data_IF_834215079043
#
_entry.id   IF_834215079043
#
_cell.length_a   1.000
_cell.length_b   1.000
_cell.length_c   1.000
_cell.angle_alpha   90.00
_cell.angle_beta   90.00
_cell.angle_gamma   90.00
#
_symmetry.space_group_name_H-M   'P 1'
#
loop_
_entity.id
_entity.type
_entity.pdbx_description
1 polymer ?
#
# COMPACT_ATOMS: atom_id res chain seq x y z
N UNK A 1 9.52 18.57 14.43
CA UNK A 1 10.22 18.23 15.08
C UNK A 1 11.92 19.35 15.12
N UNK A 2 11.56 19.71 13.82
CA UNK A 2 12.66 20.72 13.56
C UNK A 2 12.09 21.87 13.68
N UNK A 3 10.70 21.82 13.76
CA UNK A 3 10.74 23.44 14.18
C UNK A 3 9.49 23.98 13.05
N UNK A 4 9.31 23.39 11.99
CA UNK A 4 8.51 23.71 11.10
C UNK A 4 6.92 23.35 11.61
N UNK A 5 6.15 23.99 10.71
CA UNK A 5 4.89 23.96 10.86
C UNK A 5 3.85 22.93 9.36
N UNK A 6 3.54 22.06 10.19
CA UNK A 6 2.81 21.12 9.34
C UNK A 6 1.02 21.35 8.98
N UNK A 7 1.14 21.08 7.42
CA UNK A 7 -0.12 21.25 7.23
C UNK A 7 -0.44 19.82 6.43
N UNK A 8 -1.44 19.05 7.34
CA UNK A 8 -1.62 17.79 6.69
C UNK A 8 -2.84 17.38 5.72
N UNK A 9 -2.84 17.08 4.81
CA UNK A 9 -4.04 16.60 4.43
C UNK A 9 -3.96 15.21 3.99
N UNK A 10 -4.49 14.59 4.36
CA UNK A 10 -5.08 13.04 4.29
C UNK A 10 -5.57 12.81 3.08
N UNK A 11 -5.40 11.33 3.10
CA UNK A 11 -6.23 10.44 1.56
C UNK A 11 -7.07 10.77 1.63
N UNK A 12 -8.85 10.98 1.45
CA UNK A 12 -9.81 11.15 1.02
C UNK A 12 -10.50 9.97 1.11
N UNK A 13 -9.85 8.74 0.90
CA UNK A 13 -10.50 7.77 1.35
C UNK A 13 -10.18 7.31 2.53
N UNK A 14 -9.47 8.00 3.68
CA UNK A 14 -9.10 7.38 5.03
C UNK A 14 -9.20 8.85 5.67
N UNK A 15 -10.48 9.85 5.83
CA UNK A 15 -10.24 10.56 6.79
C UNK A 15 -10.44 10.91 7.98
N UNK A 16 -10.76 9.95 8.64
CA UNK A 16 -11.40 9.35 9.73
C UNK A 16 -10.44 9.07 10.59
N UNK A 17 -9.61 8.05 9.67
CA UNK A 17 -8.00 8.10 10.60
C UNK A 17 -6.96 9.38 10.70
N UNK A 18 -7.08 10.39 9.88
CA UNK A 18 -6.36 11.74 10.14
C UNK A 18 -7.08 12.85 11.27
N UNK A 19 -8.50 12.64 11.33
CA UNK A 19 -8.65 12.83 12.29
C UNK A 19 -8.69 12.83 13.92
N UNK A 20 -8.64 11.83 13.87
CA UNK A 20 -8.52 10.90 15.18
C UNK A 20 -6.87 10.79 15.17
N UNK A 21 -5.81 10.76 14.28
CA UNK A 21 -4.73 11.21 14.63
C UNK A 21 -4.26 12.74 15.27
N UNK A 22 -5.00 13.57 14.52
CA UNK A 22 -4.89 15.30 15.02
C UNK A 22 -5.90 15.52 16.51
N UNK A 23 -6.87 15.09 16.61
CA UNK A 23 -7.48 14.64 18.11
C UNK A 23 -6.42 14.44 19.01
N UNK A 24 -5.68 13.63 19.21
CA UNK A 24 -4.64 12.81 20.01
C UNK A 24 -3.47 13.95 20.03
N UNK A 25 -3.21 14.31 19.00
CA UNK A 25 -1.67 15.66 18.56
C UNK A 25 -2.53 16.56 19.53
N UNK A 26 -3.69 17.27 19.18
CA UNK A 26 -4.14 18.22 20.19
C UNK A 26 -4.14 17.98 21.74
N UNK A 27 -4.58 16.84 22.32
CA UNK A 27 -4.56 16.55 23.34
C UNK A 27 -2.71 16.74 23.58
N UNK A 28 -2.31 16.13 23.43
CA UNK A 28 -0.25 16.26 23.32
C UNK A 28 -0.11 17.51 23.43
N UNK A 29 -0.65 18.40 22.44
CA UNK A 29 0.15 20.07 22.20
C UNK A 29 -0.66 20.89 23.33
N UNK A 30 -1.82 20.38 24.11
CA UNK A 30 -2.17 21.07 25.37
C UNK A 30 -1.83 20.68 26.77
N UNK A 31 -1.40 19.40 26.78
CA UNK A 31 -0.59 18.67 27.65
C UNK A 31 0.65 19.03 28.25
N UNK A 32 1.28 19.90 27.03
CA UNK A 32 2.70 19.81 26.57
C UNK A 32 2.70 21.99 26.22
N UNK A 33 1.54 22.47 26.93
CA UNK A 33 1.89 24.45 26.16
C UNK A 33 2.06 24.22 25.56
N UNK A 34 1.76 23.65 23.80
CA UNK A 34 2.39 23.98 22.67
C UNK A 34 1.54 25.01 22.21
N UNK A 35 2.22 25.99 21.19
CA UNK A 35 1.52 26.74 20.49
C UNK A 35 0.36 26.06 20.03
N UNK A 36 -0.56 26.71 19.04
CA UNK A 36 -1.27 26.47 18.29
C UNK A 36 -0.87 26.65 17.08
N UNK A 37 -1.78 25.87 15.98
CA UNK A 37 -1.30 26.09 14.61
C UNK A 37 -0.03 25.30 13.85
N UNK A 38 0.63 24.38 14.96
CA UNK A 38 2.18 24.06 14.69
C UNK A 38 1.90 22.64 13.71
N UNK A 39 0.39 21.78 14.14
CA UNK A 39 -0.09 20.50 13.10
C UNK A 39 -1.30 20.70 12.90
N UNK A 40 -1.98 21.54 11.55
CA UNK A 40 -2.95 21.77 11.10
C UNK A 40 -3.34 20.71 9.78
N UNK A 41 -4.87 20.00 10.68
CA UNK A 41 -5.30 19.31 9.60
C UNK A 41 -6.06 19.72 8.47
N UNK A 42 -6.45 19.41 7.21
CA UNK A 42 -6.99 20.10 6.25
C UNK A 42 -7.73 18.65 5.26
N UNK A 43 -9.07 18.52 5.70
CA UNK A 43 -9.72 17.37 5.08
C UNK A 43 -10.28 17.64 3.34
N UNK A 44 -10.24 17.04 2.35
CA UNK A 44 -10.82 17.00 1.17
C UNK A 44 -10.22 15.97 0.04
N UNK A 45 -10.63 16.36 -0.88
CA UNK A 45 -10.23 15.99 -2.73
C UNK A 45 -9.13 16.10 -2.99
N UNK A 46 -8.61 15.69 -3.60
CA UNK A 46 -7.84 16.17 -4.71
C UNK A 46 -7.20 17.17 -5.02
N UNK A 47 -8.56 18.24 -5.40
CA UNK A 47 -8.51 19.74 -5.53
C UNK A 47 -7.57 20.44 -3.81
N UNK A 48 -8.08 20.03 -2.73
CA UNK A 48 -7.54 20.34 -2.19
C UNK A 48 -5.98 20.84 -1.57
N UNK A 49 -5.46 19.37 -2.30
CA UNK A 49 -4.31 18.87 -2.66
C UNK A 49 -3.30 19.35 -3.60
N UNK A 50 -4.00 19.44 -4.61
CA UNK A 50 -3.43 21.02 -5.68
C UNK A 50 -3.81 22.34 -5.10
N UNK A 51 -4.43 22.69 -4.60
CA UNK A 51 -4.16 24.22 -3.89
C UNK A 51 -2.79 24.23 -2.82
N UNK A 52 -2.72 23.16 -1.76
CA UNK A 52 -1.26 23.28 -0.97
C UNK A 52 -0.12 23.07 -2.24
N UNK A 53 -0.24 22.46 -3.53
CA UNK A 53 1.18 22.04 -4.51
C UNK A 53 1.23 23.07 -5.23
N UNK A 54 0.18 24.08 -5.36
CA UNK A 54 0.35 25.09 -6.08
C UNK A 54 0.70 26.39 -5.03
N UNK A 55 0.28 26.62 -3.91
CA UNK A 55 0.34 27.68 -3.22
C UNK A 55 2.02 27.86 -2.96
N UNK A 56 2.71 28.89 -3.16
CA UNK A 56 4.01 29.45 -3.31
C UNK A 56 4.11 29.66 -1.74
N UNK A 57 3.60 29.62 -0.83
CA UNK A 57 3.79 30.14 0.73
C UNK A 57 4.13 28.75 1.51
N UNK A 58 3.98 27.54 0.94
CA UNK A 58 4.15 26.16 1.36
C UNK A 58 5.87 25.56 0.20
N UNK A 59 6.29 26.13 1.26
CA UNK A 59 8.60 25.49 0.96
C UNK A 59 8.31 24.53 0.83
N UNK A 60 7.94 23.45 0.93
CA UNK A 60 8.28 22.28 0.99
C UNK A 60 7.07 21.24 0.86
N UNK A 61 6.59 20.22 -0.53
CA UNK A 61 5.60 19.48 -0.29
C UNK A 61 6.57 18.24 -0.09
N UNK A 62 5.51 17.60 1.05
CA UNK A 62 6.23 15.75 1.43
C UNK A 62 4.83 15.10 0.93
N UNK A 63 4.64 14.33 0.14
CA UNK A 63 3.89 13.84 -0.53
C UNK A 63 3.73 12.38 -0.82
N UNK A 64 3.27 10.89 -0.25
CA UNK A 64 3.21 9.87 0.02
C UNK A 64 2.06 9.65 -1.06
N UNK A 65 2.18 8.49 -2.10
CA UNK A 65 0.98 7.85 -2.82
C UNK A 65 1.87 7.43 -4.09
N UNK A 66 0.96 7.35 -5.48
CA UNK A 66 0.64 6.82 -6.54
C UNK A 66 1.69 7.56 -7.69
N UNK A 67 2.65 6.57 -8.07
CA UNK A 67 3.95 7.36 -9.12
C UNK A 67 3.24 8.84 -10.27
N UNK A 68 2.22 8.04 -10.64
CA UNK A 68 0.96 9.62 -11.11
C UNK A 68 0.95 10.12 -10.40
N UNK A 69 0.53 10.42 -9.40
CA UNK A 69 0.53 11.47 -8.25
C UNK A 69 1.67 12.54 -8.59
N UNK A 70 2.79 11.28 -7.82
CA UNK A 70 4.42 12.14 -7.89
C UNK A 70 4.76 12.57 -8.76
N UNK A 71 4.32 12.43 -10.15
CA UNK A 71 4.90 12.90 -11.59
C UNK A 71 4.14 14.68 -11.82
N UNK A 72 3.07 14.72 -10.80
CA UNK A 72 2.10 15.82 -11.06
C UNK A 72 2.30 16.75 -9.94
N UNK A 73 2.61 16.27 -8.86
CA UNK A 73 3.32 17.44 -7.60
C UNK A 73 4.39 17.20 -7.79
N UNK A 74 5.79 16.62 -8.42
CA UNK A 74 6.69 17.28 -8.29
C UNK A 74 6.78 17.97 -9.52
N UNK A 75 6.30 18.13 -10.82
CA UNK A 75 6.46 18.75 -11.77
C UNK A 75 5.58 20.46 -11.30
N UNK A 76 4.64 20.25 -10.64
CA UNK A 76 4.14 21.26 -10.18
C UNK A 76 4.50 22.19 -8.60
N UNK A 77 5.25 21.61 -8.04
CA UNK A 77 6.04 22.21 -6.81
C UNK A 77 7.41 22.80 -7.76
N UNK A 78 8.10 22.13 -8.69
CA UNK A 78 9.11 22.73 -9.56
C UNK A 78 8.82 23.71 -9.94
N UNK A 79 7.98 24.29 -11.08
CA UNK A 79 7.68 25.14 -11.78
C UNK A 79 7.59 26.22 -10.84
N UNK A 80 7.43 26.63 -9.65
CA UNK A 80 6.96 27.39 -8.22
C UNK A 80 8.76 27.24 -7.59
N UNK A 81 9.91 26.69 -8.06
CA UNK A 81 10.96 26.75 -7.22
C UNK A 81 10.72 25.99 -6.17
N UNK A 82 9.77 25.50 -5.48
CA UNK A 82 9.40 24.79 -4.23
C UNK A 82 10.54 23.33 -4.57
N UNK A 83 10.50 22.90 -2.92
CA UNK A 83 11.08 21.84 -2.57
C UNK A 83 10.11 20.56 -2.91
N UNK A 84 10.24 19.38 -3.31
CA UNK A 84 9.42 18.09 -3.00
C UNK A 84 10.12 17.01 -2.72
N UNK A 85 9.24 16.78 -1.51
CA UNK A 85 9.65 14.83 -0.61
C UNK A 85 8.75 14.44 -1.39
N UNK A 86 8.85 12.85 -1.79
CA UNK A 86 8.16 12.19 -3.03
C UNK A 86 8.19 10.34 -2.67
N UNK A 87 7.37 10.25 -1.81
CA UNK A 87 7.13 8.44 -1.24
C UNK A 87 6.29 8.11 -2.30
N UNK A 88 6.62 6.98 -3.40
CA UNK A 88 5.75 6.54 -4.36
C UNK A 88 5.99 5.29 -4.32
N UNK A 89 5.03 4.57 -4.91
CA UNK A 89 4.74 3.24 -5.33
C UNK A 89 6.00 2.35 -6.05
N UNK A 90 6.29 1.00 -5.74
CA UNK A 90 7.37 0.36 -5.95
C UNK A 90 6.52 -1.20 -6.72
N UNK A 91 8.35 -1.73 -7.42
CA UNK A 91 7.61 -3.21 -7.76
C UNK A 91 8.47 -3.86 -6.77
N UNK A 92 8.65 -4.12 -5.59
CA UNK A 92 9.79 -4.68 -5.11
C UNK A 92 10.20 -5.97 -4.94
N UNK A 93 11.40 -6.69 -4.89
CA UNK A 93 11.76 -8.08 -5.20
C UNK A 93 11.88 -8.42 -4.03
N UNK A 94 11.86 -9.69 -3.48
CA UNK A 94 12.68 -10.72 -3.15
C UNK A 94 13.66 -11.78 -3.44
N UNK A 95 15.01 -11.65 -3.51
CA UNK A 95 15.82 -12.38 -4.05
C UNK A 95 16.12 -13.85 -3.24
N UNK A 96 15.84 -15.05 -3.72
CA UNK A 96 16.21 -16.08 -2.97
C UNK A 96 17.35 -17.02 -3.53
N UNK A 97 18.45 -16.78 -2.61
CA UNK A 97 19.02 -17.42 -3.00
C UNK A 97 19.42 -19.16 -2.54
N UNK A 98 20.23 -20.16 -2.79
CA UNK A 98 20.13 -21.89 -2.71
C UNK A 98 20.60 -21.75 -1.43
N UNK A 99 21.40 -20.64 -0.12
CA UNK A 99 21.33 -21.12 0.68
C UNK A 99 20.23 -20.16 2.00
N UNK A 100 19.47 -19.90 1.21
CA UNK A 100 17.96 -19.28 2.26
C UNK A 100 17.73 -20.32 2.95
N UNK A 101 17.36 -19.27 3.91
CA UNK A 101 16.14 -20.07 5.35
C UNK A 101 14.99 -19.78 4.73
N UNK A 102 14.75 -21.59 4.21
CA UNK A 102 13.38 -21.19 3.60
C UNK A 102 12.16 -21.13 4.26
N UNK A 103 12.23 -21.23 5.68
CA UNK A 103 11.26 -21.21 7.06
C UNK A 103 10.85 -19.42 7.29
N UNK A 104 12.39 -18.95 6.76
CA UNK A 104 11.64 -17.36 6.92
C UNK A 104 11.75 -16.54 5.10
N UNK A 105 11.93 -17.00 4.19
CA UNK A 105 11.56 -16.98 2.94
C UNK A 105 10.37 -17.19 2.77
N UNK A 106 9.80 -17.96 3.03
CA UNK A 106 8.21 -18.29 2.82
C UNK A 106 7.41 -17.75 3.66
N UNK A 107 7.93 -17.42 5.24
CA UNK A 107 6.86 -16.21 6.26
C UNK A 107 7.03 -14.89 5.87
N UNK A 108 8.24 -14.51 5.58
CA UNK A 108 8.62 -13.26 4.89
C UNK A 108 7.59 -12.64 3.11
N UNK A 109 7.92 -14.02 2.62
CA UNK A 109 7.41 -13.16 1.28
C UNK A 109 6.17 -13.41 1.22
N UNK A 110 5.48 -14.28 2.19
CA UNK A 110 3.67 -14.17 2.49
C UNK A 110 3.25 -12.93 3.36
N UNK A 111 3.96 -12.53 4.57
CA UNK A 111 3.40 -11.24 4.95
C UNK A 111 3.62 -9.45 3.84
N UNK A 112 4.68 -10.12 3.52
CA UNK A 112 5.26 -9.13 2.22
C UNK A 112 4.44 -9.11 1.49
N UNK A 113 4.08 -9.92 0.89
CA UNK A 113 3.02 -9.39 -0.36
C UNK A 113 1.33 -9.22 -0.14
N UNK A 114 0.74 -10.14 1.26
CA UNK A 114 -0.47 -9.67 1.56
C UNK A 114 -0.68 -8.91 2.46
N UNK A 115 0.10 -8.77 3.72
CA UNK A 115 0.25 -7.53 4.44
C UNK A 115 -0.72 -6.25 4.02
N UNK A 116 -1.41 -6.23 4.74
CA UNK A 116 -2.63 -4.58 4.22
C UNK A 116 -2.95 -4.60 2.67
N UNK A 117 -3.33 -6.08 2.34
CA UNK A 117 -3.90 -6.53 1.34
C UNK A 117 -3.48 -5.90 0.04
N UNK A 118 -2.08 -6.41 0.20
CA UNK A 118 -0.77 -5.80 -0.55
C UNK A 118 -0.68 -4.29 -0.89
N UNK A 119 -1.08 -3.58 -0.01
CA UNK A 119 -1.24 -2.22 -0.24
C UNK A 119 -0.33 -1.46 -0.11
N UNK A 120 1.13 -1.98 0.19
CA UNK A 120 1.87 -0.57 0.40
C UNK A 120 2.69 -0.78 -0.33
N UNK A 121 4.02 -0.05 -0.12
CA UNK A 121 4.88 0.91 -1.16
C UNK A 121 5.86 -0.43 -0.84
N UNK A 122 5.67 -0.94 0.13
CA UNK A 122 6.89 -2.10 0.27
C UNK A 122 6.51 -3.60 -0.37
N UNK A 123 5.13 -3.91 -0.61
CA UNK A 123 4.65 -4.90 -1.13
C UNK A 123 5.35 -5.80 -2.18
N UNK A 124 5.83 -6.51 -1.46
CA UNK A 124 6.78 -7.82 -2.59
C UNK A 124 5.98 -7.93 -3.68
N UNK A 125 5.89 -7.76 -4.92
CA UNK A 125 5.45 -8.02 -5.54
C UNK A 125 5.99 -9.26 -6.79
N UNK A 126 7.34 -9.53 -6.84
CA UNK A 126 8.22 -10.51 -7.19
C UNK A 126 9.25 -11.38 -6.56
N UNK A 127 9.50 -12.65 -6.97
CA UNK A 127 10.17 -13.64 -6.06
C UNK A 127 10.71 -13.63 -7.01
N UNK A 128 12.40 -13.57 -7.09
CA UNK A 128 13.37 -14.27 -7.90
C UNK A 128 14.10 -14.94 -7.04
N UNK A 129 13.69 -16.92 -7.33
CA UNK A 129 14.29 -17.54 -7.25
C UNK A 129 15.62 -18.47 -7.76
N UNK A 130 16.50 -18.62 -6.74
CA UNK A 130 17.33 -19.68 -7.57
C UNK A 130 16.79 -21.12 -7.94
N UNK A 131 16.98 -21.39 -8.93
CA UNK A 131 16.02 -22.79 -9.81
C UNK A 131 16.75 -24.55 -8.60
N UNK A 132 17.80 -24.23 -8.12
CA UNK A 132 17.82 -25.08 -7.27
C UNK A 132 17.25 -25.21 -5.99
N UNK A 133 16.16 -24.66 -5.67
CA UNK A 133 15.37 -23.98 -4.19
C UNK A 133 13.89 -23.93 -4.77
N UNK A 134 13.71 -23.67 -6.00
CA UNK A 134 12.51 -23.22 -6.90
C UNK A 134 11.18 -23.97 -6.62
N UNK A 135 11.18 -25.56 -6.61
CA UNK A 135 9.87 -25.96 -6.50
C UNK A 135 9.70 -25.82 -4.81
N UNK A 136 10.42 -25.93 -4.03
CA UNK A 136 10.52 -26.46 -2.70
C UNK A 136 9.77 -24.83 -2.15
N UNK A 137 10.33 -23.49 -2.91
CA UNK A 137 9.82 -22.57 -2.11
C UNK A 137 8.18 -22.16 -2.54
N UNK A 138 7.98 -22.83 -4.24
CA UNK A 138 7.08 -22.27 -4.55
C UNK A 138 5.67 -23.44 -3.83
N UNK A 139 6.28 -24.40 -3.71
CA UNK A 139 5.14 -25.68 -2.81
C UNK A 139 5.00 -24.89 -1.56
N UNK A 140 6.02 -24.99 -0.64
CA UNK A 140 5.73 -24.13 0.50
C UNK A 140 4.71 -22.80 0.47
N UNK A 141 5.08 -22.23 -0.24
CA UNK A 141 4.45 -20.64 -0.46
C UNK A 141 3.46 -20.73 -0.97
N UNK A 142 2.67 -21.48 -2.23
CA UNK A 142 0.74 -22.24 -2.52
C UNK A 142 0.47 -22.78 -1.24
N UNK A 143 1.31 -23.41 -0.25
CA UNK A 143 0.24 -23.85 1.08
C UNK A 143 0.10 -22.89 1.93
N UNK A 144 1.35 -22.02 1.95
CA UNK A 144 0.70 -20.83 2.94
C UNK A 144 -0.45 -20.16 2.69
N UNK A 145 -0.56 -19.72 1.23
CA UNK A 145 -1.58 -19.05 0.73
C UNK A 145 -3.48 -19.57 1.07
N UNK A 146 -2.80 -21.06 1.08
CA UNK A 146 -4.15 -21.61 1.20
C UNK A 146 -4.58 -21.45 2.52
N UNK A 147 -3.85 -21.42 3.33
CA UNK A 147 -3.88 -21.30 5.26
C UNK A 147 -4.73 -19.63 5.22
N UNK A 148 -4.44 -19.03 4.13
CA UNK A 148 -4.89 -17.44 4.16
C UNK A 148 -6.42 -17.17 4.50
N UNK A 149 -6.69 -16.33 5.67
CA UNK A 149 -8.12 -16.31 6.55
C UNK A 149 -8.57 -14.67 5.93
N UNK A 150 -9.58 -14.07 4.77
CA UNK A 150 -9.69 -13.41 4.69
C UNK A 150 -11.23 -12.40 4.73
N UNK A 151 -11.25 -11.62 5.48
CA UNK A 151 -12.21 -11.23 6.36
C UNK A 151 -12.38 -9.61 6.88
N UNK A 152 -13.64 -9.70 7.54
CA UNK A 152 -13.51 -8.50 8.77
C UNK A 152 -12.23 -8.19 9.29
N UNK A 153 -11.66 -6.98 9.30
CA UNK A 153 -10.34 -7.12 9.48
C UNK A 153 -10.76 -6.58 11.41
N UNK A 154 -11.77 -6.47 11.76
CA UNK A 154 -11.87 -6.42 13.55
C UNK A 154 -12.08 -7.48 13.82
N UNK A 155 -11.96 -8.61 13.75
CA UNK A 155 -12.19 -10.50 13.38
C UNK A 155 -10.51 -10.60 13.34
N UNK A 156 -9.66 -10.34 14.90
CA UNK A 156 -8.27 -11.36 14.74
C UNK A 156 -8.23 -12.33 14.55
N UNK A 157 -9.21 -13.28 13.75
CA UNK A 157 -8.90 -14.83 13.21
C UNK A 157 -8.51 -14.45 11.88
N UNK A 158 -8.85 -13.63 11.10
CA UNK A 158 -9.04 -12.86 9.79
C UNK A 158 -7.34 -12.54 9.60
N UNK A 159 -6.59 -12.93 8.44
CA UNK A 159 -5.03 -12.36 7.90
C UNK A 159 -5.02 -11.30 7.35
N UNK A 160 -6.31 -11.24 6.36
CA UNK A 160 -6.46 -10.18 5.08
C UNK A 160 -7.48 -9.53 5.36
N UNK A 161 -7.56 -8.34 5.29
CA UNK A 161 -8.91 -7.63 4.90
C UNK A 161 -9.18 -7.38 3.38
N UNK A 162 -10.59 -6.32 3.05
CA UNK A 162 -10.60 -5.93 1.87
C UNK A 162 -9.23 -4.63 1.35
N UNK A 163 -9.64 -5.07 0.13
CA UNK A 163 -9.26 -3.88 -0.73
C UNK A 163 -9.67 -2.86 -0.68
N UNK A 164 -9.18 -0.88 -0.98
CA UNK A 164 -9.39 -0.22 -0.43
C UNK A 164 -10.84 0.40 -1.43
N UNK A 165 -11.13 -0.14 -2.25
CA UNK A 165 -12.27 0.51 -3.23
C UNK A 165 -12.67 -0.78 -4.29
N UNK A 166 -13.27 -0.43 -5.27
CA UNK A 166 -13.67 -1.17 -6.31
C UNK A 166 -12.79 -0.97 -7.43
N UNK A 167 -11.97 0.29 -7.25
CA UNK A 167 -11.21 0.76 -8.73
C UNK A 167 -9.96 -0.09 -8.03
N UNK A 168 -9.41 -0.39 -7.04
CA UNK A 168 -8.47 -1.54 -6.43
C UNK A 168 -8.83 -3.09 -7.11
N UNK A 169 -9.65 -3.31 -6.54
CA UNK A 169 -10.63 -4.65 -7.53
C UNK A 169 -10.25 -4.63 -8.70
N UNK A 170 -10.99 -3.70 -9.52
CA UNK A 170 -11.02 -4.08 -11.13
C UNK A 170 -9.46 -3.77 -11.35
N UNK A 171 -8.48 -3.25 -10.49
CA UNK A 171 -6.79 -2.87 -11.39
C UNK A 171 -6.53 -4.66 -10.95
N UNK A 172 -6.35 -5.05 -9.93
CA UNK A 172 -6.23 -6.28 -9.53
C UNK A 172 -6.85 -7.44 -10.79
N UNK A 173 -7.93 -7.39 -10.76
CA UNK A 173 -8.60 -8.39 -12.08
C UNK A 173 -7.67 -8.07 -13.16
N UNK A 174 -7.85 -7.03 -13.65
CA UNK A 174 -6.80 -6.45 -14.68
C UNK A 174 -5.29 -6.98 -15.07
N UNK A 175 -4.31 -6.73 -13.71
CA UNK A 175 -2.91 -7.47 -13.75
C UNK A 175 -3.54 -8.88 -13.73
N UNK A 176 -4.12 -9.70 -13.27
CA UNK A 176 -4.68 -10.80 -13.77
C UNK A 176 -4.53 -11.03 -14.81
N UNK A 177 -5.32 -10.57 -15.73
CA UNK A 177 -5.66 -10.76 -16.94
C UNK A 177 -4.62 -10.16 -17.56
N UNK A 178 -3.87 -9.74 -17.47
CA UNK A 178 -2.77 -9.01 -18.33
C UNK A 178 -1.15 -9.99 -18.18
N UNK A 179 -1.51 -10.56 -17.13
CA UNK A 179 -0.74 -11.85 -16.62
C UNK A 179 -0.46 -13.19 -17.64
N UNK A 180 -2.30 -13.21 -17.90
CA UNK A 180 -2.11 -14.51 -17.72
C UNK A 180 -2.28 -14.26 -19.74
N UNK A 181 -2.43 -13.08 -20.45
CA UNK A 181 -2.06 -12.62 -21.95
C UNK A 181 -0.64 -12.24 -22.37
N UNK A 182 0.30 -12.67 -21.39
CA UNK A 182 1.67 -12.07 -21.15
C UNK A 182 2.26 -13.33 -21.03
N UNK A 183 1.83 -14.65 -20.99
CA UNK A 183 2.23 -16.20 -20.71
C UNK A 183 2.83 -16.73 -19.60
N UNK A 184 2.02 -15.68 -18.48
CA UNK A 184 2.28 -15.86 -16.98
C UNK A 184 1.22 -17.38 -16.68
N UNK A 185 1.23 -18.22 -16.12
CA UNK A 185 0.82 -19.45 -15.47
C UNK A 185 -0.05 -19.17 -13.89
N UNK A 186 -0.59 -19.33 -13.92
CA UNK A 186 -1.56 -19.24 -12.10
C UNK A 186 -0.66 -20.54 -11.42
N UNK A 187 -0.39 -20.23 -10.39
CA UNK A 187 -0.04 -20.93 -9.47
C UNK A 187 -1.19 -20.94 -8.19
N UNK A 188 -1.24 -20.27 -7.81
CA UNK A 188 -2.57 -19.79 -6.56
C UNK A 188 -3.69 -19.15 -7.41
N UNK A 189 -4.90 -20.06 -7.50
CA UNK A 189 -5.98 -19.26 -8.03
C UNK A 189 -6.04 -17.63 -6.71
N UNK A 190 -6.37 -16.86 -7.87
CA UNK A 190 -7.45 -15.68 -7.23
C UNK A 190 -8.45 -15.31 -7.73
N UNK A 191 -8.72 -14.04 -7.10
CA UNK A 191 -10.14 -13.45 -7.60
C UNK A 191 -10.71 -13.33 -6.48
N UNK A 192 -12.06 -12.18 -7.02
CA UNK A 192 -13.13 -11.79 -5.79
C UNK A 192 -14.18 -12.72 -4.80
N UNK A 193 -14.38 -12.22 -3.57
CA UNK A 193 -14.73 -13.32 -3.20
C UNK A 193 -16.37 -12.82 -2.86
N UNK A 194 -17.47 -13.90 -2.78
CA UNK A 194 -18.30 -13.63 -2.79
C UNK A 194 -19.27 -14.33 -1.39
N UNK A 195 -20.57 -13.64 -0.96
CA UNK A 195 -21.58 -14.33 -0.02
C UNK A 195 -21.66 -13.27 1.20
N UNK A 196 -21.75 -13.85 1.84
CA UNK A 196 -22.35 -13.44 3.45
C UNK A 196 -21.13 -12.63 4.00
N UNK A 197 -20.99 -11.26 4.27
CA UNK A 197 -19.66 -10.66 4.89
C UNK A 197 -18.98 -10.21 3.87
N UNK A 198 -18.86 -10.34 2.42
CA UNK A 198 -18.35 -9.72 1.31
C UNK A 198 -19.07 -9.03 0.78
N UNK A 199 -20.52 -8.19 1.20
CA UNK A 199 -21.24 -7.40 0.05
C UNK A 199 -20.84 -6.46 -0.33
N UNK A 200 -19.70 -6.30 0.30
CA UNK A 200 -18.75 -4.21 -0.40
C UNK A 200 -18.16 -4.79 -2.03
N UNK A 201 -17.75 -6.15 -2.32
CA UNK A 201 -17.55 -6.89 -3.46
C UNK A 201 -15.69 -6.41 -3.41
N UNK A 202 -15.34 -6.01 -2.33
CA UNK A 202 -13.89 -5.47 -1.80
C UNK A 202 -12.29 -6.39 -1.63
N UNK A 203 -12.97 -7.34 -1.32
CA UNK A 203 -12.33 -8.76 -1.05
C UNK A 203 -11.77 -9.92 -1.95
N UNK A 204 -10.58 -9.81 -1.75
CA UNK A 204 -9.95 -10.74 -3.13
C UNK A 204 -8.87 -11.49 -2.57
N UNK A 205 -9.15 -12.58 -2.95
CA UNK A 205 -8.13 -14.00 -2.92
C UNK A 205 -6.78 -13.97 -3.24
N UNK A 206 -5.35 -13.55 -2.84
CA UNK A 206 -4.24 -13.28 -3.49
C UNK A 206 -3.62 -14.06 -4.18
N UNK A 207 -3.31 -13.92 -5.82
CA UNK A 207 -2.49 -14.88 -6.25
C UNK A 207 -1.25 -14.88 -6.70
N UNK A 208 -0.66 -16.16 -7.07
CA UNK A 208 0.84 -16.50 -7.38
C UNK A 208 0.61 -16.70 -8.61
N UNK A 209 1.69 -15.90 -9.50
CA UNK A 209 1.54 -15.74 -11.34
C UNK A 209 3.10 -16.55 -11.43
N UNK A 210 3.51 -17.60 -11.85
CA UNK A 210 4.80 -17.85 -12.37
C UNK A 210 4.47 -17.80 -13.93
N UNK A 211 5.71 -16.78 -14.19
CA UNK A 211 6.41 -15.91 -15.52
C UNK A 211 7.77 -16.44 -15.94
N UNK A 212 8.29 -16.70 -16.85
CA UNK A 212 9.50 -16.41 -17.87
C UNK A 212 10.43 -15.80 -17.53
N UNK A 213 11.61 -15.04 -17.17
CA UNK A 213 12.22 -13.80 -17.11
C UNK A 213 12.96 -13.34 -18.88
#
# INVERSE_FOLDING_TARGET
VCGDVCVWKPSEKTPLCGVACQNLWADVAKENDLPEGISCLVTGNYEVGEYLTTDERVPLISATGSTRMGRIVGSTVAKRFGKSLLELGGNNAIIVTPNADLKITVIGSLFGAVGTCGQRCTTTRRLIIHESIYEDVKNKLSSAYEQLKIGNPLDESNHVGPLIDIDAVNAYLNAIKRSKKEGGKIVVEGGVIEGKGYESGCYVKPVIIEAEN
#
